data_IF_439825788441
#
_entry.id   IF_439825788441
#
_cell.length_a   1.000
_cell.length_b   1.000
_cell.length_c   1.000
_cell.angle_alpha   90.00
_cell.angle_beta   90.00
_cell.angle_gamma   90.00
#
_symmetry.space_group_name_H-M   'P 1'
#
loop_
_entity.id
_entity.type
_entity.pdbx_description
1 polymer ?
#
# COMPACT_ATOMS: atom_id res chain seq x y z
N UNK A 1 -13.50 6.71 4.95
CA UNK A 1 -12.14 7.28 5.24
C UNK A 1 -10.98 6.26 4.08
N UNK A 2 -9.67 7.53 3.89
CA UNK A 2 -8.89 6.91 2.78
C UNK A 2 -8.46 5.80 3.77
N UNK A 3 -7.76 4.79 2.97
CA UNK A 3 -6.61 3.83 3.35
C UNK A 3 -5.86 4.48 2.43
N UNK A 4 -4.66 4.28 2.88
CA UNK A 4 -3.14 3.97 2.38
C UNK A 4 -2.40 3.08 2.56
N UNK A 5 -1.83 2.40 1.52
CA UNK A 5 -1.54 0.87 1.41
C UNK A 5 0.32 0.97 0.33
N UNK A 6 0.46 0.18 0.35
CA UNK A 6 1.71 -0.51 -0.79
C UNK A 6 1.73 -2.26 -0.79
N UNK A 7 2.24 -2.36 -1.98
CA UNK A 7 2.39 -4.18 -1.68
C UNK A 7 3.95 -4.55 -1.36
N UNK A 8 3.96 -5.34 -0.77
CA UNK A 8 4.99 -5.68 0.02
C UNK A 8 6.24 -5.93 -0.73
N UNK A 9 6.36 -6.14 -2.41
CA UNK A 9 7.21 -6.27 -3.11
C UNK A 9 8.12 -4.92 -3.45
N UNK A 10 6.72 -3.77 -3.28
CA UNK A 10 7.01 -1.71 -3.76
C UNK A 10 7.98 -1.80 -2.11
N UNK A 11 7.54 -2.53 -1.05
CA UNK A 11 8.32 -2.17 -0.02
C UNK A 11 10.05 -2.31 0.06
N UNK A 12 10.17 -3.71 -0.32
CA UNK A 12 11.52 -4.28 -0.34
C UNK A 12 12.13 -3.64 -1.66
N UNK A 13 11.50 -2.91 -2.54
CA UNK A 13 12.02 -2.34 -3.54
C UNK A 13 12.22 -0.92 -3.01
N UNK A 14 11.68 -0.43 -2.21
CA UNK A 14 11.99 0.93 -1.43
C UNK A 14 13.39 0.94 -0.89
N UNK A 15 13.19 -0.29 -0.02
CA UNK A 15 14.27 -0.48 1.08
C UNK A 15 15.23 -0.58 0.47
N UNK A 16 15.70 -1.64 -0.53
CA UNK A 16 16.75 -1.63 -1.05
C UNK A 16 17.33 -0.29 -1.93
N UNK A 17 16.81 0.29 -2.63
CA UNK A 17 17.08 1.43 -3.27
C UNK A 17 17.56 2.83 -2.16
N UNK A 18 17.15 2.73 -1.07
CA UNK A 18 17.67 3.60 0.09
C UNK A 18 19.01 2.66 0.63
N UNK A 19 18.98 1.51 0.77
CA UNK A 19 20.23 0.78 0.85
C UNK A 19 21.44 0.94 0.26
N UNK A 20 21.08 1.23 -1.19
CA UNK A 20 22.04 1.25 -2.29
C UNK A 20 22.35 2.92 -2.43
N UNK A 21 21.39 3.79 -1.78
CA UNK A 21 21.83 5.64 -2.24
C UNK A 21 22.62 5.42 -1.04
N UNK A 22 22.40 4.97 0.31
CA UNK A 22 23.17 4.62 1.35
C UNK A 22 24.56 4.75 1.36
N UNK A 23 24.99 3.46 0.84
CA UNK A 23 26.15 2.91 0.47
C UNK A 23 27.10 3.67 -0.75
N UNK A 24 26.39 4.37 -1.62
CA UNK A 24 27.20 5.35 -2.28
C UNK A 24 27.30 6.81 -1.79
N UNK A 25 26.54 6.82 -1.10
CA UNK A 25 27.23 8.43 -0.78
C UNK A 25 28.21 8.12 0.54
N UNK A 26 29.44 8.65 -0.01
CA UNK A 26 30.70 8.86 0.99
C UNK A 26 30.37 9.81 2.22
N UNK A 27 29.36 10.78 2.53
CA UNK A 27 29.11 11.14 3.29
C UNK A 27 27.78 10.79 4.22
N UNK A 28 27.71 11.34 5.55
CA UNK A 28 26.93 10.64 6.47
C UNK A 28 25.64 10.95 5.89
N UNK A 29 24.87 10.00 5.22
CA UNK A 29 23.15 10.38 4.75
C UNK A 29 22.60 10.54 5.90
N UNK A 30 22.07 11.88 5.92
CA UNK A 30 20.94 12.42 7.10
C UNK A 30 20.14 11.68 7.59
N UNK A 31 20.07 11.55 8.43
CA UNK A 31 18.52 10.57 8.81
C UNK A 31 17.20 11.34 8.25
N UNK A 32 16.93 10.55 7.57
CA UNK A 32 15.36 11.38 6.38
C UNK A 32 14.21 10.15 6.77
N UNK A 33 13.10 10.90 6.86
CA UNK A 33 11.85 9.88 6.88
C UNK A 33 11.20 9.90 5.34
N UNK A 34 10.64 9.00 4.97
CA UNK A 34 10.12 8.38 3.78
C UNK A 34 8.62 7.65 3.69
N UNK A 35 7.60 7.76 3.06
CA UNK A 35 6.66 7.35 3.23
C UNK A 35 6.65 6.18 2.29
N UNK A 36 6.02 4.94 2.37
CA UNK A 36 6.44 3.79 1.43
C UNK A 36 4.43 3.59 1.57
N UNK A 37 4.30 4.84 -0.04
CA UNK A 37 2.52 4.25 0.34
C UNK A 37 2.66 4.00 -1.52
N UNK A 38 1.69 3.17 -2.10
CA UNK A 38 1.18 3.06 -3.71
C UNK A 38 0.97 4.43 -3.80
N UNK A 39 0.78 4.56 -5.54
CA UNK A 39 0.50 6.13 -5.88
C UNK A 39 -1.07 6.38 -6.03
N UNK A 40 -2.07 5.27 -5.30
CA UNK A 40 -3.44 6.10 -5.08
C UNK A 40 -4.32 5.46 -3.62
N UNK A 41 -3.99 6.61 -2.79
CA UNK A 41 -5.25 6.34 -1.79
C UNK A 41 -6.45 5.92 -2.15
N UNK A 42 -7.20 4.89 -1.83
CA UNK A 42 -8.36 4.56 -1.57
C UNK A 42 -9.23 4.96 -0.86
N UNK A 43 -10.10 4.57 -1.01
CA UNK A 43 -11.88 5.02 -0.15
C UNK A 43 -11.81 3.27 0.63
N UNK A 44 -11.98 3.69 2.20
CA UNK A 44 -12.05 2.27 2.53
C UNK A 44 -13.62 1.60 1.66
N UNK A 45 -14.58 2.41 1.82
CA UNK A 45 -16.05 1.66 1.17
C UNK A 45 -15.41 1.61 -0.50
N UNK A 46 -14.61 1.63 -1.10
CA UNK A 46 -14.80 1.59 -2.45
C UNK A 46 -14.19 0.12 -2.27
N UNK A 47 -13.04 0.24 -1.46
CA UNK A 47 -12.10 -1.18 -1.56
C UNK A 47 -13.08 -2.15 -1.28
N UNK A 48 -13.64 -2.08 -0.25
CA UNK A 48 -15.27 -3.09 -0.38
C UNK A 48 -16.05 -3.45 -1.00
N UNK A 49 -16.63 -2.38 -1.83
CA UNK A 49 -16.98 -2.41 -3.24
C UNK A 49 -16.29 -3.44 -4.19
N UNK A 50 -15.24 -3.14 -4.09
CA UNK A 50 -14.31 -3.57 -4.83
C UNK A 50 -13.88 -5.16 -5.07
N UNK A 51 -13.57 -5.52 -3.51
CA UNK A 51 -13.33 -6.81 -3.47
C UNK A 51 -14.76 -7.63 -3.35
N UNK A 52 -15.80 -7.15 -2.86
CA UNK A 52 -17.32 -7.66 -2.32
C UNK A 52 -17.52 -8.31 -4.21
N UNK A 53 -17.39 -7.13 -5.26
CA UNK A 53 -17.18 -7.69 -7.17
C UNK A 53 -16.83 -8.19 -7.26
N UNK A 54 -15.17 -8.57 -6.97
CA UNK A 54 -14.61 -9.51 -7.34
C UNK A 54 -14.46 -11.06 -6.99
N UNK A 55 -14.63 -10.59 -5.77
CA UNK A 55 -14.42 -12.21 -5.00
C UNK A 55 -15.95 -12.78 -5.08
N UNK A 56 -17.52 -11.93 -5.70
CA UNK A 56 -18.52 -12.56 -5.96
C UNK A 56 -19.47 -13.10 -4.64
N UNK A 57 -18.96 -11.66 -3.64
CA UNK A 57 -19.45 -11.96 -2.24
C UNK A 57 -20.69 -10.44 -1.81
N UNK A 58 -21.23 -11.08 -1.31
CA UNK A 58 -22.51 -9.77 -1.02
C UNK A 58 -20.97 -8.66 -0.53
N UNK A 59 -21.91 -7.22 -0.74
CA UNK A 59 -21.23 -6.17 0.61
C UNK A 59 -21.72 -6.40 1.92
N UNK A 60 -20.85 -5.93 2.76
CA UNK A 60 -20.62 -6.31 4.61
C UNK A 60 -21.59 -5.25 4.88
N UNK A 61 -22.47 -5.07 5.83
CA UNK A 61 -23.41 -4.29 6.19
C UNK A 61 -23.03 -3.15 7.10
N UNK A 62 -23.28 -2.02 6.27
CA UNK A 62 -23.03 -0.58 6.66
C UNK A 62 -23.19 -0.01 8.06
N UNK A 63 -21.83 0.04 8.61
CA UNK A 63 -22.67 0.81 10.54
C UNK A 63 -21.19 1.07 11.15
N UNK A 64 -21.63 2.11 12.42
CA UNK A 64 -20.70 2.49 13.20
C UNK A 64 -19.66 1.09 13.89
N UNK A 65 -18.51 0.66 13.57
CA UNK A 65 -17.66 0.16 14.58
C UNK A 65 -18.12 0.06 15.80
N UNK A 66 -18.59 -0.99 16.55
CA UNK A 66 -18.29 -0.75 18.04
C UNK A 66 -17.16 -0.90 18.42
N UNK A 67 -15.77 -1.68 17.79
CA UNK A 67 -14.81 -1.96 18.10
C UNK A 67 -13.97 -0.74 18.67
N UNK A 68 -13.44 -1.09 20.32
CA UNK A 68 -12.55 0.10 20.17
C UNK A 68 -11.17 0.63 19.33
N UNK A 69 -11.41 1.30 18.22
CA UNK A 69 -9.97 1.16 17.41
C UNK A 69 -8.92 1.73 17.83
N UNK A 70 -7.98 0.65 17.54
CA UNK A 70 -6.82 0.52 17.54
C UNK A 70 -5.46 1.72 16.72
N UNK A 71 -6.74 2.39 16.37
CA UNK A 71 -5.33 3.81 15.15
C UNK A 71 -6.64 5.06 15.40
N UNK A 72 -6.13 5.85 15.83
CA UNK A 72 -6.83 7.51 15.41
C UNK A 72 -7.84 7.60 15.05
N UNK A 73 -9.05 8.97 14.69
CA UNK A 73 -9.93 8.82 14.11
C UNK A 73 -9.37 9.98 13.06
N UNK A 74 -8.32 9.43 12.48
CA UNK A 74 -7.64 10.16 11.38
C UNK A 74 -8.17 9.72 9.76
N UNK A 75 -8.50 10.97 9.29
CA UNK A 75 -8.50 10.99 7.77
C UNK A 75 -7.30 11.62 6.48
N UNK A 76 -6.46 10.54 6.29
CA UNK A 76 -5.47 11.22 5.62
C UNK A 76 -4.88 10.84 4.31
N UNK A 77 -4.38 11.37 3.26
CA UNK A 77 -3.97 10.96 2.05
C UNK A 77 -1.90 11.21 2.28
N UNK A 78 -1.60 10.15 2.14
CA UNK A 78 -0.11 10.51 2.44
C UNK A 78 0.88 10.07 1.17
N UNK A 79 1.32 10.98 1.06
CA UNK A 79 2.09 11.27 -0.53
C UNK A 79 3.47 10.27 -0.31
N UNK A 80 3.92 9.57 -1.40
CA UNK A 80 4.98 9.24 -1.79
C UNK A 80 6.20 10.17 -2.47
N UNK A 81 5.79 11.26 -2.77
CA UNK A 81 6.51 12.32 -3.58
C UNK A 81 8.03 12.75 -3.38
N UNK A 82 8.76 12.27 -2.49
CA UNK A 82 9.99 12.50 -1.41
C UNK A 82 10.42 10.67 -2.19
N UNK A 83 10.00 9.79 -1.83
CA UNK A 83 10.79 8.22 -2.49
C UNK A 83 10.54 8.74 -3.97
N UNK A 84 9.59 8.70 -4.60
CA UNK A 84 9.59 9.13 -6.41
C UNK A 84 10.50 9.81 -6.52
N UNK A 85 10.87 10.78 -5.96
CA UNK A 85 12.44 11.88 -6.37
C UNK A 85 13.50 11.02 -6.24
N UNK A 86 13.67 10.06 -5.48
CA UNK A 86 14.59 9.34 -5.65
C UNK A 86 14.64 8.11 -7.10
N UNK A 87 13.54 8.24 -7.61
CA UNK A 87 13.57 7.14 -8.84
C UNK A 87 12.76 5.78 -8.05
N UNK A 88 12.01 5.82 -7.17
CA UNK A 88 11.25 4.61 -6.83
C UNK A 88 10.18 4.79 -7.79
N UNK A 89 9.74 3.58 -7.98
CA UNK A 89 8.47 3.50 -8.89
C UNK A 89 8.03 2.01 -8.20
N UNK A 90 6.38 2.23 -7.42
CA UNK A 90 5.70 1.11 -7.58
C UNK A 90 6.03 0.47 -8.87
N UNK A 91 5.77 -1.25 -8.76
CA UNK A 91 5.35 -2.32 -9.68
C UNK A 91 3.75 -2.17 -9.96
N UNK A 92 3.45 -1.90 -8.37
CA UNK A 92 2.06 -1.94 -8.22
C UNK A 92 1.83 -0.39 -7.26
N UNK A 93 0.81 0.35 -8.62
CA UNK A 93 0.28 1.62 -8.40
C UNK A 93 -0.49 1.93 -7.69
N UNK A 94 -1.33 1.03 -7.28
CA UNK A 94 -2.63 0.99 -6.73
C UNK A 94 -3.19 -0.40 -6.10
N UNK A 95 -3.86 -0.45 -5.28
CA UNK A 95 -4.79 -1.61 -4.57
C UNK A 95 -5.18 -2.71 -5.63
N UNK A 96 -6.03 -2.14 -6.41
CA UNK A 96 -6.44 -2.94 -7.80
C UNK A 96 -5.25 -3.96 -8.39
N UNK A 97 -4.72 -3.33 -8.76
CA UNK A 97 -3.55 -3.39 -9.86
C UNK A 97 -2.74 -4.49 -8.45
N UNK A 98 -2.46 -4.24 -7.63
CA UNK A 98 -1.45 -5.53 -6.78
C UNK A 98 -2.70 -6.38 -6.47
N UNK A 99 -3.56 -6.40 -6.03
CA UNK A 99 -4.85 -7.61 -6.10
C UNK A 99 -5.08 -8.24 -7.35
N UNK A 100 -4.93 -8.15 -8.12
CA UNK A 100 -5.11 -9.19 -9.03
C UNK A 100 -4.05 -9.16 -9.83
N UNK A 101 -3.12 -8.76 -9.80
CA UNK A 101 -1.55 -9.30 -10.53
C UNK A 101 -1.21 -9.76 -9.96
N UNK A 102 -0.97 -9.99 -8.72
CA UNK A 102 -0.05 -10.53 -7.32
C UNK A 102 -1.32 -11.41 -6.70
N UNK A 103 -1.75 -10.64 -5.37
CA UNK A 103 -2.49 -10.98 -4.16
C UNK A 103 -3.36 -12.28 -4.99
N UNK A 104 -4.45 -11.95 -5.30
CA UNK A 104 -5.50 -12.90 -5.93
C UNK A 104 -5.20 -14.60 -6.52
N UNK A 105 -3.85 -14.16 -7.83
CA UNK A 105 -3.38 -15.71 -8.35
C UNK A 105 -2.58 -16.18 -7.34
N UNK A 106 -2.18 -15.81 -5.98
CA UNK A 106 -1.35 -16.62 -4.99
C UNK A 106 -2.29 -17.41 -4.20
N UNK A 107 -3.26 -17.17 -3.92
CA UNK A 107 -4.78 -18.22 -3.60
C UNK A 107 -5.04 -19.06 -4.35
N UNK A 108 -4.97 -19.02 -5.62
CA UNK A 108 -4.89 -19.96 -6.67
C UNK A 108 -4.06 -21.25 -6.69
N UNK A 109 -2.81 -21.36 -6.23
CA UNK A 109 -1.85 -21.79 -6.05
C UNK A 109 -1.63 -23.23 -5.31
N UNK A 110 -2.39 -22.87 -4.24
CA UNK A 110 -2.75 -23.61 -2.95
C UNK A 110 -3.28 -24.66 -3.01
N UNK A 111 -3.70 -25.57 -3.88
CA UNK A 111 -4.80 -26.63 -4.19
C UNK A 111 -3.73 -27.59 -4.53
N UNK A 112 -2.91 -28.28 -3.57
CA UNK A 112 -2.45 -29.74 -3.77
C UNK A 112 -3.12 -30.48 -2.46
#
# INVERSE_FOLDING_TARGET
RFINQVHRDDIAAALLLLLDRNRASASAVERQIYDVVDDQPILQSDCYRWLAKKLNRPLPATGRSTSKRKRGDSNKRVSNAKLRGLGWAPEYGNFAEAMEKSILPSFGQGGA
#
